data_IF_339281431938
#
_entry.id   IF_339281431938
#
_cell.length_a   1.000
_cell.length_b   1.000
_cell.length_c   1.000
_cell.angle_alpha   90.00
_cell.angle_beta   90.00
_cell.angle_gamma   90.00
#
_symmetry.space_group_name_H-M   'P 1'
#
loop_
_entity.id
_entity.type
_entity.pdbx_description
1 polymer ?
#
# COMPACT_ATOMS: atom_id res chain seq x y z
N UNK A 1 3.75 -5.00 11.49
CA UNK A 1 4.22 -4.52 10.06
C UNK A 1 3.33 -4.97 9.39
N UNK A 2 3.26 -4.18 8.27
CA UNK A 2 2.77 -4.71 6.77
C UNK A 2 3.16 -6.57 6.88
N UNK A 3 2.81 -7.31 6.52
CA UNK A 3 3.11 -8.74 6.13
C UNK A 3 4.40 -8.13 4.97
N UNK A 4 5.59 -8.40 5.43
CA UNK A 4 6.86 -8.34 4.49
C UNK A 4 6.84 -9.25 2.87
N UNK A 5 6.45 -8.38 2.32
CA UNK A 5 6.69 -8.89 1.12
C UNK A 5 4.85 -9.27 0.59
N UNK A 6 4.06 -8.90 1.07
CA UNK A 6 2.60 -9.24 1.20
C UNK A 6 2.67 -8.25 -0.15
N UNK A 7 2.62 -7.06 -0.49
CA UNK A 7 2.26 -5.84 -1.86
C UNK A 7 3.48 -5.84 -2.45
N UNK A 8 3.80 -6.18 -3.91
CA UNK A 8 5.13 -6.06 -4.43
C UNK A 8 5.31 -4.52 -4.59
N UNK A 9 4.43 -3.58 -4.25
CA UNK A 9 4.73 -2.01 -4.85
C UNK A 9 5.09 -1.70 -3.59
N UNK A 10 4.75 -2.36 -2.20
CA UNK A 10 5.68 -0.97 -1.07
C UNK A 10 6.74 -1.40 -0.79
N UNK A 11 7.62 -0.14 -0.87
CA UNK A 11 9.30 0.01 -0.31
C UNK A 11 9.66 0.12 1.03
N UNK A 12 9.26 1.14 1.55
CA UNK A 12 9.26 1.48 3.14
C UNK A 12 8.32 2.83 3.74
N UNK A 13 8.32 2.91 5.03
CA UNK A 13 7.86 3.91 6.14
C UNK A 13 8.70 4.47 6.17
N UNK A 14 8.56 5.83 6.60
CA UNK A 14 9.20 7.12 6.84
C UNK A 14 8.24 8.19 7.33
N UNK A 15 8.31 8.16 8.90
CA UNK A 15 7.39 9.93 9.58
C UNK A 15 6.36 9.70 9.09
N UNK A 16 5.39 8.26 8.96
CA UNK A 16 3.82 8.64 9.12
C UNK A 16 3.69 8.58 7.43
N UNK A 17 4.47 8.34 6.52
CA UNK A 17 4.13 7.90 4.91
C UNK A 17 4.60 6.84 4.82
N UNK A 18 3.42 6.21 3.90
CA UNK A 18 3.85 4.72 3.56
C UNK A 18 4.07 4.84 2.00
N UNK A 19 5.43 4.78 0.99
CA UNK A 19 6.32 4.96 0.28
C UNK A 19 6.25 3.38 -0.41
N UNK A 20 5.60 3.62 -1.96
CA UNK A 20 5.07 2.89 -2.64
C UNK A 20 5.93 2.97 -4.22
N UNK A 21 5.89 1.87 -4.91
CA UNK A 21 6.79 2.23 -6.33
C UNK A 21 6.83 3.55 -6.95
N UNK A 22 5.42 3.81 -7.41
CA UNK A 22 4.93 5.37 -7.61
C UNK A 22 4.50 5.96 -6.84
N UNK A 23 4.19 6.32 -5.52
CA UNK A 23 3.67 7.65 -4.87
C UNK A 23 3.61 6.90 -3.44
N UNK A 24 3.13 7.65 -2.72
CA UNK A 24 2.78 7.87 -0.81
C UNK A 24 1.84 8.57 -0.86
N UNK A 25 1.53 7.79 0.14
CA UNK A 25 0.13 7.77 1.22
C UNK A 25 0.16 8.71 2.10
N UNK A 26 0.02 9.71 2.41
CA UNK A 26 -0.60 10.73 3.34
C UNK A 26 -1.24 10.46 4.66
N UNK A 27 -0.83 10.19 5.84
CA UNK A 27 -2.14 10.01 6.48
C UNK A 27 -2.24 10.93 7.42
N UNK A 28 -3.67 11.76 8.07
CA UNK A 28 -3.89 12.62 8.68
C UNK A 28 -3.34 12.32 10.31
N UNK A 29 -3.25 11.40 10.72
CA UNK A 29 -2.83 11.09 11.86
C UNK A 29 -2.50 9.45 11.83
N UNK A 30 -2.51 9.15 12.86
CA UNK A 30 -1.74 7.52 13.69
C UNK A 30 -2.66 6.75 13.40
N UNK A 31 -4.02 6.80 13.65
CA UNK A 31 -5.16 6.09 13.72
C UNK A 31 -5.56 5.88 12.06
N UNK A 32 -5.71 6.50 11.31
CA UNK A 32 -5.99 6.76 9.98
C UNK A 32 -4.82 5.96 9.44
N UNK A 33 -3.93 6.21 9.29
CA UNK A 33 -2.92 5.25 9.02
C UNK A 33 -2.98 3.74 9.44
N UNK A 34 -3.12 4.03 10.83
CA UNK A 34 -3.59 2.25 11.23
C UNK A 34 -4.56 1.51 10.22
N UNK A 35 -5.80 2.41 10.28
CA UNK A 35 -7.13 1.82 9.56
C UNK A 35 -6.62 1.18 8.56
N UNK A 36 -5.93 2.17 7.67
CA UNK A 36 -5.73 1.63 6.32
C UNK A 36 -4.74 0.64 5.80
N UNK A 37 -3.79 0.61 6.59
CA UNK A 37 -3.08 -0.34 7.13
C UNK A 37 -2.97 -2.07 7.69
N UNK A 38 -3.69 -1.78 8.28
CA UNK A 38 -4.46 -3.16 8.48
C UNK A 38 -5.54 -3.56 8.09
N UNK A 39 -6.32 -2.61 7.36
CA UNK A 39 -7.85 -2.98 6.05
C UNK A 39 -6.82 -3.79 4.66
N UNK A 40 -5.59 -3.11 4.71
CA UNK A 40 -5.10 -3.64 3.16
C UNK A 40 -3.62 -4.26 3.73
N UNK A 41 -2.65 -3.50 3.64
CA UNK A 41 -1.56 -3.83 3.36
C UNK A 41 -0.70 -4.46 4.73
N UNK A 42 -1.23 -4.97 5.72
CA UNK A 42 -0.77 -5.79 6.66
C UNK A 42 -2.29 -6.98 6.33
N UNK A 43 -2.90 -6.92 5.90
CA UNK A 43 -3.55 -8.00 5.42
C UNK A 43 -3.49 -9.26 4.65
N UNK A 44 -3.59 -10.37 5.23
CA UNK A 44 -3.15 -11.75 4.38
C UNK A 44 -3.28 -11.44 2.81
N UNK A 45 -4.65 -10.88 2.72
CA UNK A 45 -5.21 -11.19 1.19
C UNK A 45 -5.89 -10.22 0.72
N UNK A 46 -6.16 -8.89 1.53
CA UNK A 46 -7.15 -8.00 1.40
C UNK A 46 -5.95 -6.76 0.57
N UNK A 47 -4.71 -7.29 0.55
CA UNK A 47 -3.78 -6.16 -0.06
C UNK A 47 -3.78 -6.09 -1.35
N UNK A 48 -4.55 -7.14 -2.13
CA UNK A 48 -4.91 -6.75 -3.69
C UNK A 48 -6.29 -6.13 -3.61
N UNK A 49 -7.36 -5.80 -2.70
CA UNK A 49 -7.60 -4.59 -3.17
C UNK A 49 -7.50 -3.39 -2.43
N UNK A 50 -6.20 -3.25 -2.25
CA UNK A 50 -5.70 -1.76 -2.11
C UNK A 50 -6.07 -0.81 -3.13
N UNK A 51 -6.50 0.39 -3.35
CA UNK A 51 -6.55 1.47 -4.39
C UNK A 51 -5.57 1.37 -5.51
N UNK A 52 -3.97 1.44 -4.17
CA UNK A 52 -3.02 2.10 -5.17
C UNK A 52 -2.52 0.67 -5.72
N UNK A 53 -2.34 -0.44 -5.37
CA UNK A 53 -2.14 -1.53 -6.01
C UNK A 53 -2.87 -1.79 -7.07
N UNK A 54 -4.28 -1.45 -6.82
CA UNK A 54 -4.97 -1.78 -8.25
C UNK A 54 -4.72 -0.79 -9.44
N UNK A 55 -4.35 0.37 -8.90
CA UNK A 55 -3.69 1.62 -9.88
C UNK A 55 -2.50 0.93 -10.90
N UNK A 56 -1.82 0.45 -9.85
CA UNK A 56 0.00 0.06 -10.36
C UNK A 56 -0.61 -1.08 -11.35
N UNK A 57 -1.12 -2.11 -10.72
CA UNK A 57 -1.62 -3.57 -11.62
C UNK A 57 -1.98 -2.69 -12.99
N UNK A 58 -2.99 -2.00 -13.13
CA UNK A 58 -3.61 -1.46 -14.20
C UNK A 58 -2.77 -1.25 -15.00
N UNK A 59 -2.07 -0.29 -15.18
CA UNK A 59 -1.23 0.52 -15.22
C UNK A 59 -0.08 -0.54 -16.41
N UNK A 60 0.20 -1.59 -15.13
CA UNK A 60 1.45 -2.58 -16.30
C UNK A 60 0.84 -3.61 -16.47
N UNK A 61 -0.38 -3.92 -16.96
CA UNK A 61 -1.32 -4.76 -17.52
C UNK A 61 -1.49 -4.08 -18.48
N UNK A 62 -1.66 -2.47 -19.10
CA UNK A 62 -1.89 -1.96 -20.27
C UNK A 62 -0.27 -1.63 -20.95
N UNK A 63 0.68 -2.00 -20.39
CA UNK A 63 2.13 -1.83 -20.83
C UNK A 63 2.36 -3.30 -21.30
N UNK A 64 1.82 -4.14 -20.73
CA UNK A 64 2.48 -5.81 -21.47
C UNK A 64 1.63 -5.64 -23.13
#
# INVERSE_FOLDING_TARGET
MPVAGACPYFRYEKSGITYCECGELHFPDRRARREIVYAYCAHPTAFGACPFKRALDGYYERSL
#
